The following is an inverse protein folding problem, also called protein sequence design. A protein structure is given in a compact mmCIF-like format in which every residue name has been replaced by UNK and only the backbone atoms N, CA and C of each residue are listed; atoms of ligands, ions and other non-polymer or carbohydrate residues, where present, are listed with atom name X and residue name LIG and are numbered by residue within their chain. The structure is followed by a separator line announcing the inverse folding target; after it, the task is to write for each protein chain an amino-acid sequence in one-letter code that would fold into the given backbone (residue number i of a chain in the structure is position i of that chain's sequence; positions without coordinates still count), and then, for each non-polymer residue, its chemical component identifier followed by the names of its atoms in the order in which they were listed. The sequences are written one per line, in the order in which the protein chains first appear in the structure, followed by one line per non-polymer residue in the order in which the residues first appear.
data_IF_160916405888
#
_entry.id   IF_160916405888
#
_cell.length_a   1.000
_cell.length_b   1.000
_cell.length_c   1.000
_cell.angle_alpha   90.00
_cell.angle_beta   90.00
_cell.angle_gamma   90.00
#
_symmetry.space_group_name_H-M   'P 1'
#
loop_
_entity.id
_entity.type
_entity.pdbx_description
1 polymer ?
#
# COMPACT_ATOMS: atom_id res chain seq x y z
N UNK A 1 25.35 52.93 53.08
CA UNK A 1 26.38 53.52 52.35
C UNK A 1 26.74 53.33 50.76
N UNK A 2 26.78 53.94 49.84
CA UNK A 2 27.74 54.01 48.44
C UNK A 2 28.32 53.15 48.09
N UNK A 3 28.75 52.70 47.24
CA UNK A 3 28.48 52.63 45.74
C UNK A 3 29.25 51.47 44.94
N UNK A 4 29.44 51.01 43.94
CA UNK A 4 30.28 50.79 42.69
C UNK A 4 29.89 48.89 42.35
N UNK A 5 29.52 48.65 41.04
CA UNK A 5 29.96 49.52 39.73
C UNK A 5 29.36 48.36 38.83
N UNK A 6 27.94 48.84 38.19
CA UNK A 6 28.03 47.89 36.62
C UNK A 6 28.91 48.27 35.62
N UNK A 7 29.82 46.67 35.56
CA UNK A 7 30.51 46.67 34.58
C UNK A 7 29.57 46.54 33.47
N UNK A 8 29.31 46.97 32.40
CA UNK A 8 28.58 46.76 31.10
C UNK A 8 29.22 45.38 30.13
N UNK A 9 29.20 44.65 30.09
CA UNK A 9 29.50 43.65 28.67
C UNK A 9 29.37 44.48 27.32
N UNK A 10 30.85 44.34 26.59
CA UNK A 10 30.81 44.75 25.63
C UNK A 10 29.78 43.93 24.42
N UNK A 11 28.92 44.84 23.93
CA UNK A 11 28.48 43.37 22.87
C UNK A 11 29.44 43.81 21.49
N UNK A 12 29.31 42.24 20.92
CA UNK A 12 29.92 42.02 19.63
C UNK A 12 29.76 42.84 19.08
N UNK A 13 30.05 43.67 18.09
CA UNK A 13 30.01 44.28 17.19
C UNK A 13 29.92 43.62 15.38
N UNK A 14 29.40 43.47 14.62
CA UNK A 14 29.40 43.19 13.23
C UNK A 14 29.39 41.99 12.57
N UNK A 15 28.87 40.84 12.76
CA UNK A 15 28.82 39.57 11.48
C UNK A 15 29.04 39.99 10.15
N UNK A 16 29.99 39.36 9.42
CA UNK A 16 29.95 39.83 8.26
C UNK A 16 28.84 39.11 7.48
N UNK A 17 28.62 39.97 6.24
CA UNK A 17 27.75 40.24 5.51
C UNK A 17 28.00 39.08 4.58
N UNK A 18 27.04 37.40 4.34
CA UNK A 18 27.70 36.81 3.48
C UNK A 18 26.54 37.08 2.15
N UNK A 19 27.25 37.13 0.90
CA UNK A 19 26.73 37.44 -0.15
C UNK A 19 25.85 36.34 -0.76
N UNK A 20 24.22 36.22 -1.35
CA UNK A 20 23.70 34.76 -1.93
C UNK A 20 24.74 34.48 -3.17
N UNK A 21 24.48 33.26 -3.26
CA UNK A 21 25.19 32.43 -3.79
C UNK A 21 24.34 33.30 -5.76
N UNK A 22 25.09 33.18 -6.99
CA UNK A 22 24.36 33.52 -7.98
C UNK A 22 23.56 32.55 -8.50
N UNK A 23 22.27 32.38 -9.29
CA UNK A 23 21.19 31.72 -10.05
C UNK A 23 22.19 30.72 -10.76
N UNK A 24 22.48 29.61 -10.42
CA UNK A 24 22.85 28.76 -11.59
C UNK A 24 21.69 28.63 -12.66
N UNK A 25 22.90 29.29 -13.94
CA UNK A 25 22.41 29.08 -15.54
C UNK A 25 21.85 27.51 -15.57
N UNK A 26 20.44 27.13 -16.57
CA UNK A 26 20.47 25.71 -16.74
C UNK A 26 21.62 24.90 -17.10
N UNK A 27 21.78 23.81 -16.63
CA UNK A 27 22.15 22.79 -17.40
C UNK A 27 20.90 21.97 -17.92
N UNK A 28 20.94 21.59 -19.36
CA UNK A 28 20.07 20.74 -19.89
C UNK A 28 20.50 19.63 -19.76
N UNK A 29 19.62 18.23 -19.08
CA UNK A 29 20.29 16.74 -19.27
C UNK A 29 19.48 16.50 -20.57
N UNK A 30 20.68 16.54 -21.70
CA UNK A 30 20.65 15.64 -22.81
C UNK A 30 20.05 14.10 -22.41
N UNK A 31 19.01 13.88 -23.01
CA UNK A 31 19.13 12.48 -23.38
C UNK A 31 19.02 11.13 -22.76
N UNK A 32 17.76 11.19 -22.16
CA UNK A 32 17.40 9.53 -22.04
C UNK A 32 16.17 8.93 -23.14
N UNK A 33 16.57 8.37 -23.98
CA UNK A 33 15.15 8.02 -25.07
C UNK A 33 14.16 6.92 -24.30
N UNK A 34 13.53 7.24 -23.81
CA UNK A 34 12.42 6.05 -23.41
C UNK A 34 11.73 5.69 -24.78
N UNK A 35 12.10 4.94 -24.98
CA UNK A 35 11.02 3.39 -26.25
C UNK A 35 10.15 3.50 -25.40
N UNK A 36 8.63 4.01 -26.32
CA UNK A 36 7.22 3.71 -26.35
C UNK A 36 6.90 2.16 -26.33
N UNK A 37 6.96 1.50 -25.21
CA UNK A 37 5.61 0.24 -25.19
C UNK A 37 4.44 0.80 -25.21
N UNK A 38 3.80 0.81 -25.60
CA UNK A 38 2.10 0.94 -25.90
C UNK A 38 1.38 -0.55 -26.15
N UNK A 39 0.64 -0.51 -24.78
CA UNK A 39 0.09 -1.64 -24.86
C UNK A 39 -1.84 -0.89 -24.34
N UNK A 40 -2.97 -0.96 -25.36
CA UNK A 40 -4.14 -0.38 -25.32
C UNK A 40 -4.93 -0.69 -23.93
N UNK A 41 -5.54 0.25 -23.70
CA UNK A 41 -6.90 0.77 -22.77
C UNK A 41 -7.86 0.52 -23.05
N UNK A 42 -8.39 -0.95 -23.09
CA UNK A 42 -9.81 -1.64 -23.23
C UNK A 42 -10.09 -3.12 -22.90
N UNK A 43 -10.35 -2.74 -21.90
CA UNK A 43 -11.04 -4.48 -20.94
C UNK A 43 -11.45 -4.42 -19.19
N UNK A 44 -12.62 -3.28 -19.37
CA UNK A 44 -13.23 -2.68 -18.00
C UNK A 44 -14.73 -2.47 -18.21
N UNK A 45 -15.41 -3.07 -19.13
CA UNK A 45 -16.76 -2.72 -19.21
C UNK A 45 -17.35 -3.80 -19.48
N UNK A 46 -18.50 -4.59 -18.34
CA UNK A 46 -19.88 -5.37 -18.23
C UNK A 46 -18.98 -6.69 -17.50
N UNK A 47 -19.85 -6.48 -16.39
CA UNK A 47 -20.18 -7.56 -15.30
C UNK A 47 -21.46 -6.80 -14.78
N UNK A 48 -22.25 -6.65 -15.49
CA UNK A 48 -23.61 -6.60 -15.34
C UNK A 48 -25.02 -7.41 -15.99
N UNK A 49 -24.59 -8.85 -15.77
CA UNK A 49 -26.10 -9.37 -16.44
C UNK A 49 -25.79 -10.86 -16.03
N UNK A 50 -26.36 -11.78 -14.84
CA UNK A 50 -26.69 -13.09 -14.89
C UNK A 50 -27.83 -13.04 -13.69
N UNK A 51 -29.08 -13.09 -14.02
CA UNK A 51 -30.25 -13.07 -13.52
C UNK A 51 -30.46 -14.67 -12.81
N UNK A 52 -31.11 -14.19 -11.54
CA UNK A 52 -31.46 -15.35 -10.57
C UNK A 52 -32.67 -16.31 -11.17
N UNK A 53 -32.35 -17.40 -11.15
CA UNK A 53 -33.20 -18.65 -11.60
C UNK A 53 -34.32 -18.76 -10.31
N UNK A 54 -35.19 -19.50 -10.32
CA UNK A 54 -36.87 -19.61 -9.40
C UNK A 54 -36.35 -21.03 -8.68
N UNK A 55 -37.08 -20.40 -7.08
CA UNK A 55 -37.33 -22.06 -6.68
C UNK A 55 -38.43 -22.55 -6.35
N UNK A 56 -38.37 -23.67 -7.32
CA UNK A 56 -39.44 -24.83 -6.88
C UNK A 56 -39.91 -24.62 -5.93
N UNK A 57 -40.93 -25.10 -5.24
CA UNK A 57 -41.83 -25.48 -3.81
C UNK A 57 -42.02 -27.28 -4.21
N UNK A 58 -41.33 -28.09 -3.55
CA UNK A 58 -41.97 -29.79 -3.70
C UNK A 58 -41.91 -30.12 -2.26
N UNK A 59 -43.32 -30.11 -2.02
CA UNK A 59 -44.10 -30.63 -0.71
C UNK A 59 -43.27 -32.39 -0.89
N UNK A 60 -43.09 -32.74 0.02
CA UNK A 60 -43.29 -34.13 0.10
C UNK A 60 -43.72 -34.67 1.73
N UNK A 61 -44.62 -35.67 1.71
CA UNK A 61 -45.09 -36.56 2.77
C UNK A 61 -44.03 -36.79 3.81
N UNK A 62 -44.28 -36.29 5.13
CA UNK A 62 -43.31 -36.87 6.44
C UNK A 62 -44.53 -38.53 6.99
N UNK A 63 -43.43 -39.32 6.33
CA UNK A 63 -44.24 -40.69 6.98
C UNK A 63 -43.02 -40.20 8.50
N UNK A 64 -43.75 -40.58 9.63
CA UNK A 64 -43.22 -40.87 10.77
C UNK A 64 -42.89 -42.51 10.84
N UNK A 65 -41.36 -42.53 11.11
CA UNK A 65 -41.22 -43.99 11.43
C UNK A 65 -40.27 -44.18 12.57
N UNK A 66 -40.95 -44.95 13.53
CA UNK A 66 -39.93 -45.58 14.64
C UNK A 66 -39.01 -44.71 15.07
N UNK A 67 -38.80 -44.41 16.17
CA UNK A 67 -37.92 -44.23 16.95
C UNK A 67 -37.08 -45.24 17.31
N UNK A 68 -35.60 -45.24 17.28
CA UNK A 68 -34.52 -46.12 17.94
C UNK A 68 -34.48 -46.30 19.56
N UNK A 69 -33.82 -47.50 20.35
CA UNK A 69 -33.72 -47.28 21.26
C UNK A 69 -32.85 -46.63 21.97
N UNK A 70 -32.60 -46.74 23.47
CA UNK A 70 -31.50 -45.51 23.85
C UNK A 70 -30.37 -45.99 24.33
N UNK A 71 -29.08 -46.02 24.03
CA UNK A 71 -27.76 -46.59 24.67
C UNK A 71 -26.74 -46.65 23.32
N UNK A 72 -26.67 -46.34 22.47
CA UNK A 72 -25.39 -46.31 21.43
C UNK A 72 -25.23 -44.74 21.80
N UNK A 73 -23.78 -44.23 22.30
CA UNK A 73 -22.99 -42.63 21.96
C UNK A 73 -22.51 -42.91 20.42
N UNK A 74 -22.65 -41.86 19.72
CA UNK A 74 -22.32 -41.91 18.18
C UNK A 74 -20.75 -41.55 18.27
N UNK A 75 -20.08 -42.29 17.34
CA UNK A 75 -18.68 -42.41 17.78
C UNK A 75 -18.20 -40.56 16.94
N UNK A 76 -17.77 -40.04 17.79
CA UNK A 76 -17.02 -38.75 17.72
C UNK A 76 -16.69 -38.54 16.06
N UNK A 77 -17.53 -37.24 15.23
CA UNK A 77 -17.10 -37.79 14.15
C UNK A 77 -15.58 -37.07 13.44
N UNK A 78 -15.41 -38.11 12.67
CA UNK A 78 -14.02 -38.20 12.62
C UNK A 78 -13.97 -37.62 11.54
N UNK A 79 -13.46 -35.68 11.75
CA UNK A 79 -13.37 -34.94 10.54
C UNK A 79 -12.30 -35.54 9.60
N UNK A 80 -13.16 -35.85 8.53
CA UNK A 80 -12.70 -36.22 7.47
C UNK A 80 -11.68 -35.08 6.64
N UNK A 81 -10.71 -35.18 6.53
CA UNK A 81 -10.17 -34.13 6.14
C UNK A 81 -10.64 -33.38 4.25
N UNK A 82 -10.96 -32.62 4.43
CA UNK A 82 -11.83 -32.58 3.34
C UNK A 82 -10.91 -31.51 2.27
N UNK A 83 -10.25 -32.16 1.35
CA UNK A 83 -9.48 -31.42 0.15
C UNK A 83 -10.12 -30.87 -0.63
N UNK A 84 -10.81 -29.82 -0.41
CA UNK A 84 -11.09 -28.56 -1.08
C UNK A 84 -10.53 -27.52 -0.17
N UNK A 85 -9.57 -26.58 -1.20
CA UNK A 85 -9.17 -25.48 -1.04
C UNK A 85 -9.97 -24.28 -0.86
N UNK A 86 -9.76 -23.82 -0.07
CA UNK A 86 -10.91 -22.69 0.65
C UNK A 86 -11.37 -21.60 -1.06
N UNK A 87 -11.86 -21.97 -2.00
CA UNK A 87 -12.06 -21.42 -3.29
C UNK A 87 -11.74 -19.73 -3.27
N UNK A 88 -11.84 -19.00 -1.82
CA UNK A 88 -11.81 -17.85 -1.38
C UNK A 88 -9.95 -17.20 -1.62
N UNK A 89 -9.76 -18.67 -1.03
CA UNK A 89 -7.90 -18.20 -0.73
C UNK A 89 -7.31 -18.12 -2.40
N UNK A 90 -7.40 -19.11 -3.16
CA UNK A 90 -7.06 -19.36 -4.72
C UNK A 90 -7.44 -17.67 -5.39
N UNK A 91 -8.46 -17.18 -4.95
CA UNK A 91 -9.01 -16.17 -5.65
C UNK A 91 -8.21 -15.33 -5.50
N UNK A 92 -7.89 -15.15 -4.12
CA UNK A 92 -7.02 -13.69 -3.51
C UNK A 92 -5.84 -13.99 -3.98
N UNK A 93 -5.45 -15.24 -4.11
CA UNK A 93 -3.76 -14.83 -4.71
C UNK A 93 -3.79 -15.05 -6.22
N UNK A 94 -4.85 -14.97 -6.89
CA UNK A 94 -4.63 -15.05 -8.26
C UNK A 94 -4.92 -13.15 -8.31
N UNK A 95 -5.73 -12.58 -7.83
CA UNK A 95 -6.19 -11.07 -8.04
C UNK A 95 -4.89 -10.71 -7.53
N UNK A 96 -3.86 -11.16 -6.58
CA UNK A 96 -3.12 -10.08 -6.46
C UNK A 96 -1.97 -10.37 -7.07
N UNK A 97 -1.82 -11.91 -7.87
CA UNK A 97 -0.54 -12.03 -8.95
C UNK A 97 -0.82 -10.85 -10.14
N UNK A 98 -1.97 -11.07 -10.53
CA UNK A 98 -2.76 -10.10 -11.18
C UNK A 98 -2.40 -8.41 -11.38
N UNK A 99 -2.15 -7.74 -10.00
CA UNK A 99 -1.73 -6.45 -9.81
C UNK A 99 -0.73 -6.53 -9.37
N UNK A 100 0.77 -7.38 -8.96
CA UNK A 100 1.45 -7.38 -8.44
C UNK A 100 2.42 -7.81 -9.71
N UNK A 101 3.19 -7.02 -10.65
CA UNK A 101 4.33 -7.70 -11.66
C UNK A 101 5.20 -7.86 -10.81
N UNK A 102 5.88 -7.49 -9.81
CA UNK A 102 7.03 -7.48 -9.37
C UNK A 102 7.11 -9.37 -8.89
N UNK A 103 8.43 -9.71 -9.77
CA UNK A 103 8.65 -11.05 -9.82
C UNK A 103 8.93 -11.65 -8.34
N UNK A 104 9.50 -11.31 -7.38
CA UNK A 104 10.00 -11.64 -6.41
C UNK A 104 9.22 -11.90 -5.66
N UNK A 105 7.57 -10.50 -5.07
CA UNK A 105 6.59 -11.00 -4.39
C UNK A 105 5.68 -12.13 -4.90
N UNK A 106 5.13 -11.66 -6.29
CA UNK A 106 4.37 -12.91 -6.75
C UNK A 106 5.33 -14.43 -6.64
N UNK A 107 6.44 -14.60 -6.95
CA UNK A 107 7.26 -15.60 -6.36
C UNK A 107 6.94 -16.30 -5.13
N UNK A 108 6.70 -14.97 -3.83
CA UNK A 108 6.37 -15.82 -2.71
C UNK A 108 5.29 -16.68 -2.62
N UNK A 109 4.23 -15.57 -3.55
CA UNK A 109 2.89 -15.92 -3.19
C UNK A 109 2.60 -17.51 -3.64
N UNK A 110 2.95 -17.77 -4.90
CA UNK A 110 3.22 -18.92 -5.55
C UNK A 110 3.69 -19.78 -4.57
N UNK A 111 4.74 -19.76 -4.46
CA UNK A 111 5.42 -20.87 -3.31
C UNK A 111 4.59 -21.30 -2.24
N UNK A 112 4.04 -19.78 -1.75
CA UNK A 112 3.18 -20.35 -0.52
C UNK A 112 1.59 -20.99 -1.36
N UNK A 113 1.53 -20.66 -2.57
CA UNK A 113 0.04 -21.99 -3.13
C UNK A 113 0.53 -23.35 -3.10
N UNK A 114 1.44 -23.33 -3.80
CA UNK A 114 2.43 -24.51 -3.72
C UNK A 114 2.64 -25.62 -2.84
N UNK A 115 2.81 -24.73 -1.71
CA UNK A 115 3.18 -25.24 -0.66
C UNK A 115 1.73 -25.51 0.27
N UNK A 116 0.85 -25.22 -0.26
CA UNK A 116 -0.52 -25.61 0.30
C UNK A 116 -0.88 -24.66 1.98
N UNK A 117 0.04 -23.56 1.71
CA UNK A 117 0.14 -22.50 2.96
C UNK A 117 -1.46 -21.81 2.90
N UNK A 118 -2.21 -22.20 3.04
CA UNK A 118 -3.61 -21.40 3.18
C UNK A 118 -3.61 -20.43 4.60
N UNK A 119 -3.46 -20.52 5.10
CA UNK A 119 -3.86 -19.91 6.63
C UNK A 119 -2.96 -18.85 6.52
N UNK A 120 -1.50 -19.16 5.99
CA UNK A 120 -0.54 -17.51 6.04
C UNK A 120 -0.75 -17.18 5.27
N UNK A 121 -1.59 -17.48 3.62
CA UNK A 121 -2.06 -17.13 2.67
C UNK A 121 -2.94 -15.50 2.93
N UNK A 122 -4.10 -16.50 3.82
CA UNK A 122 -5.44 -16.13 4.39
C UNK A 122 -4.66 -14.91 5.19
N UNK A 123 -3.56 -14.87 6.58
CA UNK A 123 -3.47 -14.01 7.08
C UNK A 123 -2.32 -12.94 6.26
N UNK A 124 -2.01 -12.72 5.23
CA UNK A 124 -1.32 -11.98 4.29
C UNK A 124 -2.04 -11.13 3.06
N UNK A 125 -3.40 -12.29 3.09
CA UNK A 125 -4.06 -11.76 2.03
C UNK A 125 -5.31 -10.89 2.13
N UNK A 126 -5.68 -11.64 3.33
CA UNK A 126 -7.51 -11.29 3.99
C UNK A 126 -8.02 -9.95 4.57
N UNK A 127 -6.58 -9.46 4.50
CA UNK A 127 -7.18 -8.36 5.26
C UNK A 127 -6.10 -7.18 4.64
N UNK A 128 -6.06 -5.76 4.34
CA UNK A 128 -5.31 -4.85 3.97
C UNK A 128 -5.00 -4.27 5.07
N UNK A 129 -3.79 -3.83 5.38
CA UNK A 129 -2.82 -2.98 5.85
C UNK A 129 -3.54 -1.12 6.16
N UNK A 130 -3.52 -1.19 8.02
CA UNK A 130 -4.49 -0.35 8.10
C UNK A 130 -3.85 1.20 8.22
N UNK A 131 -4.23 2.23 8.50
CA UNK A 131 -3.55 3.88 8.54
C UNK A 131 -3.56 3.73 10.34
N UNK A 132 -2.44 3.75 10.80
CA UNK A 132 -2.43 3.67 12.54
C UNK A 132 -1.72 5.81 12.22
N UNK A 133 -1.90 6.06 13.80
CA UNK A 133 -1.24 6.97 14.23
C UNK A 133 -0.17 7.49 13.80
N UNK A 134 0.89 7.06 13.40
CA UNK A 134 2.45 7.12 12.86
C UNK A 134 2.39 6.48 11.10
N UNK A 135 1.35 6.37 10.32
CA UNK A 135 1.44 5.70 8.94
C UNK A 135 0.98 4.40 8.92
N UNK A 136 1.46 4.09 7.62
CA UNK A 136 1.22 2.51 7.19
C UNK A 136 2.04 1.97 7.81
N UNK A 137 2.28 0.78 8.63
CA UNK A 137 3.18 -0.43 9.12
C UNK A 137 2.84 -1.68 8.82
N UNK A 138 3.75 -1.98 8.67
CA UNK A 138 3.56 -3.74 8.72
C UNK A 138 4.91 -4.94 8.41
N UNK A 139 4.50 -5.93 8.54
CA UNK A 139 6.34 -7.20 8.31
C UNK A 139 6.43 -6.55 6.65
N UNK A 140 7.82 -6.54 6.34
CA UNK A 140 7.63 -6.61 5.00
C UNK A 140 7.62 -7.92 4.49
N UNK A 141 6.82 -7.71 3.23
CA UNK A 141 7.13 -9.44 2.29
C UNK A 141 5.50 -9.27 1.32
N UNK A 142 5.32 -10.05 0.57
CA UNK A 142 4.34 -10.09 -0.35
C UNK A 142 2.49 -10.09 0.80
N UNK A 143 1.60 -9.59 -0.04
CA UNK A 143 0.03 -9.59 0.70
C UNK A 143 -0.45 -8.07 0.67
N UNK A 144 -1.51 -8.28 0.95
CA UNK A 144 -2.25 -6.62 1.55
C UNK A 144 -1.94 -6.54 2.64
N UNK A 145 -1.88 -7.63 3.88
CA UNK A 145 -1.65 -7.08 4.72
C UNK A 145 0.11 -7.16 5.04
N UNK A 146 1.33 -7.07 4.29
CA UNK A 146 2.44 -6.50 4.78
C UNK A 146 2.96 -5.65 3.76
N UNK A 147 4.10 -4.95 4.20
CA UNK A 147 4.27 -3.64 3.68
C UNK A 147 5.05 -4.27 2.35
N UNK A 148 4.65 -3.47 1.33
CA UNK A 148 5.40 -3.73 -0.22
C UNK A 148 4.92 -3.24 -1.40
N UNK A 149 5.70 -2.91 -2.65
CA UNK A 149 5.20 -1.61 -3.43
C UNK A 149 4.17 -1.72 -4.08
N UNK A 150 3.28 -2.80 -4.30
CA UNK A 150 2.11 -2.59 -4.30
C UNK A 150 1.10 -2.26 -3.61
N UNK A 151 1.42 -2.29 -2.19
CA UNK A 151 0.08 -1.63 -1.33
C UNK A 151 0.85 -0.24 -1.42
N UNK A 152 2.26 0.17 -0.79
CA UNK A 152 2.48 1.91 -1.29
C UNK A 152 2.36 2.28 -2.40
N UNK A 153 2.26 2.07 -4.01
CA UNK A 153 1.53 2.12 -4.59
C UNK A 153 0.14 2.59 -5.03
N UNK A 154 -0.61 1.56 -3.78
CA UNK A 154 -2.26 1.61 -3.94
C UNK A 154 -2.57 2.78 -2.74
N UNK A 155 -1.54 2.66 -1.86
CA UNK A 155 -1.55 4.00 -0.80
C UNK A 155 -1.40 5.19 -1.43
N UNK A 156 -0.73 6.02 -2.28
CA UNK A 156 0.07 6.79 -2.79
C UNK A 156 -1.14 7.08 -3.74
N UNK A 157 -1.52 6.16 -4.37
CA UNK A 157 -3.31 6.35 -5.75
C UNK A 157 -4.18 6.49 -4.70
N UNK A 158 -4.81 6.28 -3.85
CA UNK A 158 -5.16 6.84 -2.57
C UNK A 158 -5.51 7.89 -2.01
N UNK A 159 -4.21 8.56 -1.44
CA UNK A 159 -3.77 9.57 -1.30
C UNK A 159 -3.75 10.83 -1.95
N UNK A 160 -3.52 10.56 -3.27
CA UNK A 160 -3.23 11.37 -4.57
C UNK A 160 -5.12 11.64 -4.70
N UNK A 161 -5.93 10.95 -4.90
CA UNK A 161 -7.38 10.88 -4.97
C UNK A 161 -8.07 11.72 -4.00
N UNK A 162 -7.72 11.70 -2.51
CA UNK A 162 -8.09 12.32 -1.62
C UNK A 162 -7.40 13.65 -1.28
N UNK A 163 -6.54 14.22 -1.85
CA UNK A 163 -5.86 15.33 -2.14
C UNK A 163 -6.51 16.42 -2.93
N UNK A 164 -6.96 15.85 -3.86
CA UNK A 164 -7.52 16.16 -5.73
C UNK A 164 -9.12 16.65 -5.12
N UNK A 165 -9.15 15.93 -3.81
CA UNK A 165 -10.80 16.14 -3.46
C UNK A 165 -10.90 17.32 -2.32
N UNK A 166 -10.19 17.43 -1.57
CA UNK A 166 -9.66 18.05 0.08
C UNK A 166 -9.60 19.46 -0.64
N UNK A 167 -8.13 19.33 -1.34
CA UNK A 167 -7.12 20.63 -1.35
C UNK A 167 -6.78 20.85 -2.89
N UNK A 168 -7.77 20.88 -4.02
CA UNK A 168 -6.79 20.41 -5.12
C UNK A 168 -5.93 22.07 -5.97
N UNK A 169 -6.45 23.06 -5.20
CA UNK A 169 -5.82 24.44 -5.39
C UNK A 169 -3.91 24.22 -4.88
N UNK A 170 -4.08 23.45 -3.69
CA UNK A 170 -3.04 23.20 -2.57
C UNK A 170 -1.99 22.72 -3.60
N UNK A 171 -2.77 21.65 -3.77
CA UNK A 171 -1.65 20.30 -5.00
C UNK A 171 -1.33 20.68 -5.96
N UNK A 172 -2.07 22.13 -6.85
CA UNK A 172 -1.96 21.79 -8.35
C UNK A 172 -0.66 23.00 -8.12
N UNK A 173 -0.79 24.05 -7.02
CA UNK A 173 0.06 25.46 -7.11
C UNK A 173 1.48 24.60 -6.12
N UNK A 174 1.87 23.81 -5.16
CA UNK A 174 2.62 23.56 -4.10
C UNK A 174 3.18 21.89 -4.29
N UNK A 175 2.61 21.45 -5.38
CA UNK A 175 2.81 19.50 -5.44
C UNK A 175 2.88 19.23 -4.02
N UNK A 176 3.94 18.10 -3.69
CA UNK A 176 4.01 17.04 -2.67
C UNK A 176 5.74 17.36 -2.32
N UNK A 177 6.33 17.18 -0.67
CA UNK A 177 7.32 17.06 -0.87
C UNK A 177 7.45 15.11 0.23
N UNK A 178 8.71 14.30 -0.83
CA UNK A 178 8.72 13.47 -0.64
C UNK A 178 10.56 13.59 0.40
N UNK A 179 10.09 12.79 1.56
CA UNK A 179 11.47 12.50 2.23
C UNK A 179 12.05 10.55 2.28
N UNK A 180 12.68 10.05 2.26
CA UNK A 180 12.89 8.64 3.07
C UNK A 180 13.58 8.75 4.28
N UNK A 181 13.90 7.59 4.75
CA UNK A 181 14.75 7.12 6.08
C UNK A 181 15.62 6.05 5.35
N UNK A 182 16.44 5.90 6.80
CA UNK A 182 17.57 4.78 5.99
C UNK A 182 17.30 3.29 6.32
N UNK A 183 15.91 3.36 6.40
CA UNK A 183 15.16 1.48 6.37
C UNK A 183 15.25 1.02 5.31
N UNK A 184 15.37 -0.11 5.26
CA UNK A 184 15.66 -1.00 3.62
C UNK A 184 14.18 -0.88 3.09
N UNK A 185 14.29 -0.96 2.11
CA UNK A 185 13.02 -0.20 0.78
C UNK A 185 12.97 1.17 0.78
N UNK A 186 13.10 1.95 1.60
CA UNK A 186 12.15 3.47 2.10
C UNK A 186 12.82 4.37 1.10
N UNK A 187 13.81 4.05 0.01
CA UNK A 187 14.19 4.80 -0.79
C UNK A 187 13.43 4.48 -2.39
N UNK A 188 12.99 3.20 -2.56
CA UNK A 188 12.13 2.66 -3.14
C UNK A 188 10.44 2.89 -3.27
N UNK A 189 10.17 2.99 -1.88
CA UNK A 189 9.04 3.40 -1.53
C UNK A 189 8.87 5.06 -2.15
N UNK A 190 9.39 5.23 -1.80
CA UNK A 190 9.65 6.79 -2.37
C UNK A 190 9.62 7.45 -3.42
N UNK A 191 10.41 6.34 -4.51
CA UNK A 191 10.04 6.49 -6.16
C UNK A 191 9.07 5.74 -6.53
N UNK A 192 8.42 5.08 -5.89
CA UNK A 192 7.10 4.35 -6.45
C UNK A 192 5.64 5.26 -6.11
N UNK A 193 5.98 6.06 -4.74
CA UNK A 193 5.20 7.06 -4.60
C UNK A 193 5.37 8.30 -5.17
N UNK A 194 6.76 9.04 -6.11
CA UNK A 194 6.70 10.21 -6.63
C UNK A 194 6.47 9.98 -7.78
N UNK A 195 6.60 8.99 -8.62
CA UNK A 195 6.10 8.15 -10.13
C UNK A 195 4.41 8.59 -9.81
N UNK A 196 3.53 7.88 -9.09
CA UNK A 196 2.26 7.78 -9.12
C UNK A 196 1.78 9.18 -8.97
N UNK A 197 2.38 10.34 -8.39
CA UNK A 197 1.95 11.54 -8.50
C UNK A 197 2.84 12.30 -9.65
N UNK A 198 3.61 12.16 -10.17
CA UNK A 198 4.18 12.60 -11.40
C UNK A 198 3.37 12.20 -12.68
N UNK A 199 2.82 11.08 -12.86
CA UNK A 199 1.89 10.51 -13.37
C UNK A 199 0.60 11.11 -13.81
N UNK A 200 0.15 11.87 -12.48
CA UNK A 200 -0.83 13.06 -12.23
C UNK A 200 -0.80 13.97 -12.61
N UNK A 201 0.50 14.62 -13.24
CA UNK A 201 0.85 16.37 -13.15
C UNK A 201 1.11 16.42 -12.23
N UNK A 202 1.15 16.46 -11.32
CA UNK A 202 1.65 16.77 -10.13
C UNK A 202 2.90 16.76 -9.58
N UNK A 203 3.11 18.38 -9.10
CA UNK A 203 4.85 18.37 -8.98
C UNK A 203 5.28 17.86 -7.72
N UNK A 204 6.37 16.80 -7.81
CA UNK A 204 7.20 16.40 -6.99
C UNK A 204 8.32 17.13 -6.26
N UNK A 205 8.67 17.07 -5.18
CA UNK A 205 10.19 17.16 -4.32
C UNK A 205 10.48 16.33 -3.90
N UNK A 206 12.02 15.81 -4.42
CA UNK A 206 12.02 14.45 -3.73
C UNK A 206 13.17 14.64 -3.25
N UNK A 207 13.61 14.20 -1.89
CA UNK A 207 14.85 14.86 -1.26
C UNK A 207 16.18 13.56 -1.81
N UNK A 208 17.22 13.93 -2.56
CA UNK A 208 18.10 13.02 -3.20
C UNK A 208 18.73 11.92 -2.24
N UNK A 209 18.44 12.24 -0.88
CA UNK A 209 19.23 11.58 -0.41
C UNK A 209 18.07 11.53 1.12
N UNK A 210 18.73 10.23 2.00
CA UNK A 210 18.03 9.91 3.11
C UNK A 210 17.97 11.05 4.09
N UNK A 211 17.01 11.29 4.71
CA UNK A 211 16.79 12.80 5.57
C UNK A 211 15.78 12.09 6.35
N UNK A 212 16.32 12.88 7.98
CA UNK A 212 15.45 12.87 8.94
C UNK A 212 13.97 13.61 9.09
N UNK A 213 12.77 12.82 9.33
CA UNK A 213 11.50 12.96 9.48
C UNK A 213 11.91 15.00 9.56
N UNK A 214 12.05 15.30 10.99
CA UNK A 214 12.01 17.06 10.49
C UNK A 214 12.19 17.82 9.46
N UNK A 215 13.26 17.42 8.31
CA UNK A 215 13.20 17.51 7.11
C UNK A 215 12.19 18.16 6.51
N UNK A 216 11.12 17.37 6.16
CA UNK A 216 9.63 17.16 5.62
C UNK A 216 8.92 18.16 6.36
N UNK A 217 8.92 17.96 7.29
CA UNK A 217 7.42 18.91 8.28
C UNK A 217 7.66 20.34 8.04
#
# INVERSE_FOLDING_TARGET
MCRGGLSACPRPSSLPSVAPPPPRSGRRYAGVRLQSMSAPVSMWHDVSKRGRAPVGSRTMPVTCSALPPPGETPPSPVEVPSTSLPIEVQHLAEEWMSLDPVDNSRREIEQLLQEGRHDELMQRLGQRLEFGTAGLRGVMGAGYNRMNHLVVQQTAQGLLRYLQQVSPEQLASGGIVIGNDARYHSTEFAHITAAVFLEADVHVHLFPSVVPTPFVA
#
